data_IF_473614376335
#
_entry.id   IF_473614376335
#
_cell.length_a   1.000
_cell.length_b   1.000
_cell.length_c   1.000
_cell.angle_alpha   90.00
_cell.angle_beta   90.00
_cell.angle_gamma   90.00
#
_symmetry.space_group_name_H-M   'P 1'
#
loop_
_entity.id
_entity.type
_entity.pdbx_description
1 polymer ?
#
# COMPACT_ATOMS: atom_id res chain seq x y z
N UNK A 1 -18.73 -26.26 11.37
CA UNK A 1 -18.88 -27.18 12.94
C UNK A 1 -19.71 -28.63 11.66
N UNK A 2 -18.85 -29.79 12.11
CA UNK A 2 -19.22 -30.99 11.46
C UNK A 2 -20.34 -31.35 12.72
N UNK A 3 -21.71 -32.23 11.27
CA UNK A 3 -22.71 -32.60 12.34
C UNK A 3 -22.72 -33.28 13.40
N UNK A 4 -23.03 -32.76 14.66
CA UNK A 4 -23.15 -33.87 15.64
C UNK A 4 -23.40 -35.49 15.04
N UNK A 5 -22.39 -36.55 15.70
CA UNK A 5 -22.91 -37.73 15.40
C UNK A 5 -23.87 -38.45 16.15
N UNK A 6 -23.75 -37.92 17.74
CA UNK A 6 -25.12 -38.52 18.75
C UNK A 6 -26.63 -38.42 18.09
N UNK A 7 -27.74 -39.52 18.31
CA UNK A 7 -28.95 -39.14 17.42
C UNK A 7 -29.86 -38.93 18.79
N UNK A 8 -30.32 -38.14 18.37
CA UNK A 8 -31.72 -38.07 19.30
C UNK A 8 -32.80 -39.26 19.45
N UNK A 9 -32.24 -39.80 20.56
CA UNK A 9 -33.39 -40.62 21.41
C UNK A 9 -32.92 -41.69 21.67
N UNK A 10 -31.79 -42.28 21.70
CA UNK A 10 -31.10 -43.67 21.92
C UNK A 10 -31.44 -44.55 23.13
N UNK A 11 -32.96 -44.12 23.76
CA UNK A 11 -33.50 -44.72 25.07
C UNK A 11 -34.30 -44.70 24.61
N UNK A 12 -35.68 -45.32 24.14
CA UNK A 12 -36.52 -45.60 23.69
C UNK A 12 -37.82 -45.64 25.03
N UNK A 13 -38.47 -44.53 25.23
CA UNK A 13 -39.16 -44.60 26.49
C UNK A 13 -40.12 -45.67 26.58
N UNK A 14 -39.50 -47.19 27.11
CA UNK A 14 -40.76 -48.28 27.52
C UNK A 14 -40.40 -48.96 26.01
N UNK A 15 -39.29 -48.98 25.10
CA UNK A 15 -38.90 -49.97 24.30
C UNK A 15 -37.28 -50.70 24.54
N UNK A 16 -37.17 -51.91 23.89
CA UNK A 16 -36.26 -53.03 24.12
C UNK A 16 -35.21 -51.75 23.57
N UNK A 17 -34.13 -51.18 24.34
CA UNK A 17 -32.27 -50.81 23.96
C UNK A 17 -32.01 -51.75 24.21
N UNK A 18 -30.92 -52.30 23.71
CA UNK A 18 -29.87 -53.29 23.48
C UNK A 18 -28.94 -52.25 24.73
N UNK A 19 -28.25 -52.85 25.52
CA UNK A 19 -26.79 -52.12 26.31
C UNK A 19 -26.04 -51.80 25.42
N UNK A 20 -26.01 -52.78 24.50
CA UNK A 20 -24.58 -51.96 23.22
C UNK A 20 -24.99 -50.62 22.84
N UNK A 21 -26.75 -50.48 22.26
CA UNK A 21 -26.78 -49.15 21.63
C UNK A 21 -26.75 -47.60 22.61
N UNK A 22 -27.41 -48.40 23.91
CA UNK A 22 -26.87 -47.11 24.69
C UNK A 22 -25.27 -46.74 24.60
N UNK A 23 -24.71 -48.26 25.10
CA UNK A 23 -23.24 -47.49 25.41
C UNK A 23 -22.41 -46.61 24.07
N UNK A 24 -23.28 -47.28 22.91
CA UNK A 24 -22.44 -46.58 21.28
C UNK A 24 -22.91 -45.18 21.64
N UNK A 25 -24.50 -44.72 22.56
CA UNK A 25 -24.91 -43.91 22.12
C UNK A 25 -24.45 -42.84 23.30
N UNK A 26 -23.77 -42.82 24.39
CA UNK A 26 -23.33 -42.32 25.38
C UNK A 26 -21.94 -41.96 24.66
N UNK A 27 -21.14 -43.28 24.33
CA UNK A 27 -20.02 -42.62 24.11
C UNK A 27 -20.44 -41.64 22.64
N UNK A 28 -20.46 -41.61 21.97
CA UNK A 28 -21.35 -40.32 20.54
C UNK A 28 -21.33 -39.66 21.31
N UNK A 29 -22.41 -39.05 22.42
CA UNK A 29 -22.63 -37.47 23.26
C UNK A 29 -21.35 -37.40 23.87
N UNK A 30 -20.47 -38.18 24.35
CA UNK A 30 -19.03 -37.71 24.87
C UNK A 30 -18.58 -37.34 23.88
N UNK A 31 -17.89 -37.81 23.08
CA UNK A 31 -17.36 -37.54 21.48
C UNK A 31 -17.77 -36.24 21.12
N UNK A 32 -18.95 -35.70 21.06
CA UNK A 32 -19.63 -34.69 20.01
C UNK A 32 -19.80 -33.83 21.48
N UNK A 33 -19.34 -33.91 22.76
CA UNK A 33 -19.04 -33.24 23.81
C UNK A 33 -18.16 -32.47 24.18
N UNK A 34 -16.59 -33.27 23.98
CA UNK A 34 -15.09 -33.00 23.57
C UNK A 34 -15.31 -32.61 22.43
N UNK A 35 -15.91 -32.47 20.98
CA UNK A 35 -15.62 -31.69 20.06
C UNK A 35 -16.26 -30.17 19.95
N UNK A 36 -17.37 -30.26 20.59
CA UNK A 36 -17.78 -29.26 21.06
C UNK A 36 -17.08 -28.20 22.43
N UNK A 37 -16.54 -28.91 22.96
CA UNK A 37 -15.75 -28.40 23.97
C UNK A 37 -14.25 -27.81 23.58
N UNK A 38 -13.84 -28.48 22.32
CA UNK A 38 -12.86 -28.31 21.91
C UNK A 38 -12.68 -27.24 20.75
N UNK A 39 -14.04 -27.06 20.08
CA UNK A 39 -14.31 -26.00 19.14
C UNK A 39 -14.65 -25.03 20.24
N UNK A 40 -15.18 -24.52 21.14
CA UNK A 40 -15.29 -23.67 21.94
C UNK A 40 -14.23 -23.03 22.48
N UNK A 41 -13.07 -23.54 22.66
CA UNK A 41 -11.62 -23.68 23.25
C UNK A 41 -11.10 -22.83 22.16
N UNK A 42 -11.06 -23.11 20.70
CA UNK A 42 -10.77 -22.45 19.66
C UNK A 42 -11.21 -21.17 19.47
N UNK A 43 -12.81 -21.48 19.45
CA UNK A 43 -12.82 -19.96 19.06
C UNK A 43 -13.07 -18.54 20.44
N UNK A 44 -12.52 -19.63 21.62
CA UNK A 44 -12.38 -18.23 22.33
C UNK A 44 -10.90 -17.63 22.06
N UNK A 45 -9.99 -18.69 21.70
CA UNK A 45 -8.60 -18.57 21.81
C UNK A 45 -8.55 -17.38 20.30
N UNK A 46 -9.19 -17.68 19.11
CA UNK A 46 -9.60 -16.88 17.67
C UNK A 46 -9.95 -15.32 18.47
N UNK A 47 -11.23 -15.60 19.35
CA UNK A 47 -11.73 -14.25 19.45
C UNK A 47 -10.81 -13.36 20.98
N UNK A 48 -9.56 -13.91 21.31
CA UNK A 48 -8.70 -13.43 22.70
C UNK A 48 -7.96 -12.68 21.07
N UNK A 49 -7.48 -13.66 20.09
CA UNK A 49 -6.47 -12.81 19.11
C UNK A 49 -6.90 -11.46 18.35
N UNK A 50 -8.32 -12.00 17.65
CA UNK A 50 -8.50 -10.75 16.68
C UNK A 50 -8.90 -9.95 17.64
N UNK A 51 -9.19 -9.94 18.84
CA UNK A 51 -9.79 -8.47 20.01
C UNK A 51 -8.32 -8.08 19.97
N UNK A 52 -7.05 -8.81 19.86
CA UNK A 52 -5.80 -7.94 20.31
C UNK A 52 -5.86 -7.17 19.11
N UNK A 53 -5.94 -7.53 18.17
CA UNK A 53 -5.55 -7.64 16.61
C UNK A 53 -6.28 -6.01 16.75
N UNK A 54 -7.48 -6.15 16.62
CA UNK A 54 -8.38 -5.01 16.98
C UNK A 54 -8.09 -3.84 17.44
N UNK A 55 -7.36 -4.07 18.34
CA UNK A 55 -6.87 -3.26 19.65
C UNK A 55 -5.88 -2.29 19.24
N UNK A 56 -4.59 -2.90 18.93
CA UNK A 56 -3.36 -2.75 18.17
C UNK A 56 -3.86 -1.95 17.12
N UNK A 57 -4.59 -2.36 16.17
CA UNK A 57 -4.96 -1.42 14.85
C UNK A 57 -5.84 0.56 15.27
N UNK A 58 -6.84 -0.25 16.09
CA UNK A 58 -7.41 0.87 17.13
C UNK A 58 -6.48 1.97 17.93
N UNK A 59 -5.51 1.31 18.45
CA UNK A 59 -4.46 2.41 19.05
C UNK A 59 -3.84 2.88 18.09
N UNK A 60 -3.01 2.42 16.53
CA UNK A 60 -1.95 2.91 15.97
C UNK A 60 -2.96 4.04 15.08
N UNK A 61 -4.18 3.86 14.36
CA UNK A 61 -5.21 4.87 14.29
C UNK A 61 -5.45 6.09 14.89
N UNK A 62 -5.70 5.23 16.31
CA UNK A 62 -5.57 7.06 17.26
C UNK A 62 -4.60 7.33 17.57
N UNK A 63 -2.89 7.22 17.62
CA UNK A 63 -2.44 7.92 17.78
C UNK A 63 -2.24 8.81 16.59
N UNK A 64 -2.59 8.23 14.95
CA UNK A 64 -2.41 8.94 13.90
C UNK A 64 -3.00 10.52 13.71
N UNK A 65 -4.55 9.89 14.17
CA UNK A 65 -5.87 11.03 13.86
C UNK A 65 -5.29 11.74 15.10
N UNK A 66 -4.15 11.86 15.96
CA UNK A 66 -3.78 12.94 16.91
C UNK A 66 -3.10 13.44 16.13
N UNK A 67 -2.17 13.03 15.38
CA UNK A 67 -1.12 13.62 14.88
C UNK A 67 -1.60 14.57 13.70
N UNK A 68 -2.43 14.01 13.13
CA UNK A 68 -3.36 14.64 11.86
C UNK A 68 -4.02 16.05 12.53
N UNK A 69 -4.65 15.91 13.48
CA UNK A 69 -5.12 16.79 14.21
C UNK A 69 -4.07 17.97 14.92
N UNK A 70 -3.08 17.67 15.45
CA UNK A 70 -2.20 18.68 15.67
C UNK A 70 -1.22 19.28 14.40
N UNK A 71 -1.44 18.69 13.24
CA UNK A 71 -0.89 18.97 11.97
C UNK A 71 -2.03 20.09 11.51
N UNK A 72 -3.31 20.20 11.60
CA UNK A 72 -4.26 20.58 11.04
C UNK A 72 -4.22 21.84 11.76
N UNK A 73 -4.29 22.03 13.17
CA UNK A 73 -3.78 23.06 14.09
C UNK A 73 -2.67 23.76 13.31
N UNK A 74 -1.44 23.30 13.22
CA UNK A 74 -0.53 23.63 12.62
C UNK A 74 -0.46 24.75 11.26
N UNK A 75 -1.12 23.93 9.99
CA UNK A 75 -1.53 25.04 9.02
C UNK A 75 -2.84 25.66 9.30
N UNK A 76 -3.43 25.71 9.91
CA UNK A 76 -4.86 26.69 10.08
C UNK A 76 -4.09 27.62 10.79
N UNK A 77 -2.81 27.45 11.77
CA UNK A 77 -2.32 28.65 12.12
C UNK A 77 -1.58 29.24 11.20
N UNK A 78 -0.81 28.69 9.96
CA UNK A 78 -0.27 29.19 9.24
C UNK A 78 -1.36 29.61 8.28
N UNK A 79 -2.28 29.78 8.19
CA UNK A 79 -3.37 29.93 7.37
C UNK A 79 -3.76 31.92 7.47
N UNK A 80 -4.28 31.33 8.78
CA UNK A 80 -4.63 32.81 9.59
C UNK A 80 -3.07 33.72 9.50
N UNK A 81 -2.22 33.61 9.61
CA UNK A 81 -0.76 34.02 9.43
C UNK A 81 -0.90 34.60 8.03
N UNK A 82 -0.99 33.72 6.81
CA UNK A 82 -1.30 34.14 5.58
C UNK A 82 -2.15 35.23 5.26
N UNK A 83 -3.27 35.25 5.66
CA UNK A 83 -4.43 36.17 5.92
C UNK A 83 -4.12 37.33 6.27
N UNK A 84 -3.38 37.11 7.05
CA UNK A 84 -2.56 38.88 8.04
C UNK A 84 -1.47 39.56 6.80
N UNK A 85 -1.29 38.88 5.72
CA UNK A 85 -0.05 39.45 5.15
C UNK A 85 -0.26 39.35 3.88
N UNK A 86 -1.10 40.83 3.33
CA UNK A 86 -1.43 41.44 2.40
C UNK A 86 -0.71 41.26 1.19
N UNK A 87 0.17 40.67 0.48
CA UNK A 87 1.20 39.70 0.08
C UNK A 87 1.08 39.07 -0.64
N UNK A 88 -0.11 38.41 -1.09
CA UNK A 88 -1.22 37.99 -1.76
C UNK A 88 -0.08 38.06 -3.55
N UNK A 89 1.22 37.73 -4.19
CA UNK A 89 1.44 37.90 -5.00
C UNK A 89 0.28 36.98 -6.18
N UNK A 90 -0.10 37.17 -6.97
CA UNK A 90 -1.96 36.77 -7.98
C UNK A 90 -1.03 35.60 -8.26
N UNK A 91 -0.24 34.47 -7.82
CA UNK A 91 0.03 33.62 -8.43
C UNK A 91 -0.49 32.18 -7.12
N UNK A 92 -1.13 31.24 -8.14
CA UNK A 92 -2.12 30.51 -7.58
C UNK A 92 -1.87 28.95 -8.16
N UNK A 93 -2.06 27.45 -6.96
CA UNK A 93 -1.90 26.66 -7.82
C UNK A 93 -3.52 25.36 -7.23
N UNK A 94 -3.54 25.15 -8.22
CA UNK A 94 -4.30 23.95 -7.89
C UNK A 94 -3.95 22.74 -8.18
N UNK A 95 -3.73 21.46 -7.31
CA UNK A 95 -3.50 20.25 -7.31
C UNK A 95 -4.80 19.48 -7.05
N UNK A 96 -4.67 18.09 -8.02
CA UNK A 96 -5.50 17.67 -8.50
C UNK A 96 -4.52 15.82 -8.05
N UNK A 97 -5.32 15.42 -7.16
CA UNK A 97 -4.75 14.06 -6.45
C UNK A 97 -4.88 12.85 -7.33
N UNK A 98 -3.97 11.75 -7.46
CA UNK A 98 -5.16 10.45 -8.41
C UNK A 98 -6.24 9.85 -7.92
N UNK A 99 -6.40 9.99 -6.82
CA UNK A 99 -8.09 10.20 -6.19
C UNK A 99 -9.12 10.88 -7.27
N UNK A 100 -8.52 11.99 -7.66
CA UNK A 100 -9.27 12.68 -9.21
C UNK A 100 -9.27 12.50 -10.49
N UNK A 101 -8.09 11.44 -10.52
CA UNK A 101 -7.66 11.02 -12.09
C UNK A 101 -8.79 9.98 -12.47
N UNK A 102 -8.97 9.84 -13.54
CA UNK A 102 -9.74 8.90 -14.41
C UNK A 102 -8.69 8.71 -15.35
N UNK A 103 -9.26 7.36 -16.24
CA UNK A 103 -8.85 7.01 -17.49
C UNK A 103 -9.98 6.93 -18.64
N UNK A 104 -11.15 7.23 -18.35
CA UNK A 104 -12.25 7.52 -18.73
C UNK A 104 -12.73 9.16 -19.16
N UNK A 105 -13.01 9.22 -20.65
CA UNK A 105 -13.25 10.70 -21.07
C UNK A 105 -14.45 11.14 -20.43
N UNK A 106 -15.21 12.27 -20.62
CA UNK A 106 -16.82 12.27 -20.20
C UNK A 106 -17.48 11.99 -21.13
N UNK A 107 -17.42 12.13 -22.13
CA UNK A 107 -18.54 11.43 -22.90
C UNK A 107 -18.15 10.21 -24.01
N UNK A 108 -19.39 9.19 -23.56
CA UNK A 108 -18.54 7.77 -24.64
C UNK A 108 -18.35 7.69 -25.60
N UNK A 109 -18.80 8.66 -26.74
CA UNK A 109 -18.19 8.82 -28.20
C UNK A 109 -16.80 9.23 -28.42
N UNK A 110 -16.27 10.10 -27.16
CA UNK A 110 -14.88 9.95 -27.54
C UNK A 110 -14.00 9.45 -26.69
N UNK A 111 -14.74 8.78 -26.07
CA UNK A 111 -13.81 7.42 -24.69
C UNK A 111 -13.64 6.05 -25.49
N UNK A 112 -14.59 6.00 -26.53
CA UNK A 112 -14.85 4.64 -27.74
C UNK A 112 -13.62 4.97 -28.49
N UNK A 113 -13.46 6.32 -29.14
CA UNK A 113 -12.53 6.82 -30.24
C UNK A 113 -11.30 6.75 -29.94
N UNK A 114 -11.01 6.24 -28.20
CA UNK A 114 -9.30 6.95 -27.91
C UNK A 114 -9.53 5.34 -28.14
N UNK A 115 -7.75 4.87 -28.59
CA UNK A 115 -7.25 3.95 -28.75
C UNK A 115 -5.34 3.94 -28.04
N UNK A 116 -5.56 4.88 -27.30
CA UNK A 116 -4.15 4.43 -26.37
C UNK A 116 -4.60 3.37 -24.99
N UNK A 117 -3.62 2.60 -24.97
CA UNK A 117 -3.33 2.25 -23.71
C UNK A 117 -3.56 3.39 -22.16
N UNK A 118 -4.65 2.38 -21.30
CA UNK A 118 -5.17 3.54 -20.27
C UNK A 118 -4.38 2.76 -19.45
N UNK A 119 -3.81 4.10 -18.06
CA UNK A 119 -2.79 3.73 -16.95
C UNK A 119 -3.60 2.98 -16.42
N UNK A 120 -3.10 2.52 -15.40
CA UNK A 120 -3.83 1.62 -14.47
C UNK A 120 -3.72 2.59 -12.94
N UNK A 121 -4.56 3.72 -12.60
CA UNK A 121 -4.79 3.67 -11.14
C UNK A 121 -4.85 3.14 -10.24
N UNK A 122 -4.24 3.10 -8.80
CA UNK A 122 -3.82 2.75 -7.77
C UNK A 122 -4.23 3.23 -6.89
N UNK A 123 -5.19 3.59 -6.62
CA UNK A 123 -6.16 4.10 -5.31
C UNK A 123 -5.50 3.46 -3.64
N UNK A 124 -5.34 2.21 -3.84
CA UNK A 124 -4.34 1.47 -2.57
C UNK A 124 -2.82 1.68 -2.44
N UNK A 125 -1.96 2.48 -2.93
CA UNK A 125 -0.96 3.19 -3.46
C UNK A 125 -0.98 4.66 -3.72
N UNK A 126 -1.78 5.14 -4.04
CA UNK A 126 -2.01 6.59 -4.19
C UNK A 126 -1.07 7.14 -5.41
N UNK A 127 -0.84 6.31 -6.74
CA UNK A 127 -0.19 6.72 -8.10
C UNK A 127 -1.24 5.82 -8.90
N UNK A 128 -1.05 7.06 -9.95
CA UNK A 128 -1.40 6.10 -11.46
C UNK A 128 -0.18 5.66 -12.30
N UNK A 129 0.23 4.37 -13.03
CA UNK A 129 0.99 3.87 -13.83
C UNK A 129 0.81 3.61 -14.86
N UNK A 130 1.68 3.13 -15.32
CA UNK A 130 1.91 2.44 -16.76
C UNK A 130 0.80 0.98 -16.67
N UNK A 131 0.13 0.65 -17.92
CA UNK A 131 -0.80 -0.81 -17.68
C UNK A 131 0.19 -1.94 -17.38
N UNK A 132 -0.29 -2.37 -16.38
CA UNK A 132 0.84 -4.04 -15.85
C UNK A 132 0.25 -5.04 -17.05
N UNK A 133 0.73 -5.68 -18.11
CA UNK A 133 0.73 -6.76 -18.68
C UNK A 133 0.79 -7.91 -17.61
N UNK A 134 1.82 -7.81 -16.92
CA UNK A 134 1.93 -9.41 -15.69
C UNK A 134 2.58 -9.04 -14.96
N UNK A 135 2.08 -9.99 -13.46
CA UNK A 135 2.73 -9.66 -12.27
C UNK A 135 2.87 -10.70 -11.78
N UNK A 136 4.47 -11.17 -11.48
CA UNK A 136 4.78 -12.49 -11.63
C UNK A 136 5.23 -12.53 -9.72
N UNK A 137 4.47 -13.40 -8.90
CA UNK A 137 5.10 -13.26 -7.63
C UNK A 137 6.77 -14.10 -7.28
N UNK A 138 7.60 -13.84 -6.36
CA UNK A 138 8.67 -14.46 -5.92
C UNK A 138 8.54 -15.13 -4.86
N UNK A 139 7.30 -14.55 -4.02
CA UNK A 139 7.45 -15.15 -2.73
C UNK A 139 6.12 -16.14 -2.55
N UNK A 140 5.26 -16.46 -3.42
CA UNK A 140 4.57 -17.42 -3.39
C UNK A 140 3.78 -17.68 -4.78
N UNK A 141 3.46 -19.40 -4.84
CA UNK A 141 2.94 -19.28 -6.44
C UNK A 141 1.49 -19.43 -6.25
N UNK A 142 0.54 -19.22 -6.90
CA UNK A 142 -1.15 -18.96 -7.31
C UNK A 142 -1.43 -20.65 -8.34
N UNK A 143 -1.92 -21.71 -7.53
CA UNK A 143 -2.48 -22.77 -8.13
C UNK A 143 -3.16 -22.82 -8.92
N UNK A 144 -3.85 -23.61 -10.18
CA UNK A 144 -5.19 -23.83 -10.83
C UNK A 144 -6.22 -23.25 -9.98
N UNK A 145 -6.31 -24.05 -9.01
CA UNK A 145 -7.31 -24.08 -7.84
C UNK A 145 -7.46 -22.47 -7.32
N UNK A 146 -6.54 -21.64 -7.77
CA UNK A 146 -6.47 -20.20 -7.07
C UNK A 146 -5.97 -20.76 -5.70
N UNK A 147 -5.73 -21.45 -5.46
CA UNK A 147 -4.85 -21.90 -3.95
C UNK A 147 -3.46 -21.42 -3.77
N UNK A 148 -2.97 -20.42 -3.03
CA UNK A 148 -1.79 -19.79 -2.68
C UNK A 148 -1.13 -20.81 -2.31
N UNK A 149 0.17 -20.88 -2.52
CA UNK A 149 1.44 -21.84 -1.95
C UNK A 149 2.52 -21.15 -1.81
N UNK A 150 2.81 -20.87 -0.64
CA UNK A 150 3.88 -20.64 -0.03
C UNK A 150 4.97 -21.66 -0.06
N UNK A 151 6.18 -21.62 -1.09
CA UNK A 151 7.24 -22.47 -0.84
C UNK A 151 8.08 -22.66 0.73
N UNK A 152 8.36 -23.78 0.79
CA UNK A 152 8.89 -24.10 2.15
C UNK A 152 10.57 -23.98 2.10
N UNK A 153 11.24 -23.66 0.53
CA UNK A 153 12.62 -22.83 0.29
C UNK A 153 12.35 -21.52 0.45
N UNK A 154 11.64 -20.93 0.59
CA UNK A 154 11.60 -19.21 0.97
C UNK A 154 12.14 -19.34 2.40
N UNK A 155 13.08 -19.26 3.36
CA UNK A 155 13.82 -18.77 4.43
C UNK A 155 13.91 -17.43 4.51
N UNK A 156 13.34 -16.88 6.38
CA UNK A 156 13.06 -15.77 6.23
C UNK A 156 13.70 -15.32 7.22
N UNK A 157 15.01 -15.03 7.90
CA UNK A 157 15.24 -14.98 9.43
C UNK A 157 14.85 -13.36 10.16
N UNK A 158 14.58 -13.51 11.12
CA UNK A 158 13.90 -12.80 11.98
C UNK A 158 15.19 -12.19 12.89
N UNK A 159 15.46 -11.06 12.67
CA UNK A 159 16.71 -10.17 13.18
C UNK A 159 15.71 -9.06 14.41
N UNK A 160 16.46 -8.45 15.62
CA UNK A 160 16.29 -7.46 15.87
C UNK A 160 17.76 -6.72 16.14
N UNK A 161 17.71 -5.67 16.70
CA UNK A 161 18.58 -4.69 17.82
C UNK A 161 18.24 -4.87 18.96
N UNK A 162 17.55 -4.56 19.76
CA UNK A 162 17.19 -4.83 21.23
C UNK A 162 17.28 -6.69 21.48
N UNK A 163 18.02 -6.68 22.37
CA UNK A 163 18.09 -8.07 22.83
C UNK A 163 16.88 -8.57 24.21
N UNK A 164 16.27 -7.22 24.69
CA UNK A 164 15.39 -7.53 25.97
C UNK A 164 14.28 -8.08 25.28
N UNK A 165 13.11 -8.44 26.41
CA UNK A 165 11.94 -8.50 26.62
C UNK A 165 11.39 -10.16 25.88
N UNK A 166 10.31 -10.09 26.19
CA UNK A 166 9.93 -11.44 25.80
C UNK A 166 9.08 -11.73 24.58
N UNK A 167 8.76 -12.86 23.74
CA UNK A 167 8.59 -12.15 21.83
C UNK A 167 7.27 -13.13 22.24
N UNK A 168 6.73 -12.73 21.44
CA UNK A 168 4.96 -13.47 21.46
C UNK A 168 4.95 -13.05 19.57
N UNK A 169 5.29 -14.48 17.80
CA UNK A 169 4.82 -14.29 17.55
C UNK A 169 4.00 -15.25 16.50
N UNK A 170 2.62 -15.92 15.64
CA UNK A 170 2.85 -16.03 14.91
C UNK A 170 3.99 -16.72 13.43
N UNK A 171 2.65 -17.26 12.57
CA UNK A 171 3.87 -17.81 11.64
C UNK A 171 3.57 -16.92 10.54
N UNK A 172 5.05 -16.57 10.25
CA UNK A 172 6.28 -15.68 9.49
C UNK A 172 5.81 -15.82 8.11
N UNK A 173 5.17 -17.10 7.52
CA UNK A 173 4.58 -17.35 6.46
C UNK A 173 3.67 -16.20 5.74
N UNK A 174 2.70 -16.36 6.73
CA UNK A 174 1.33 -15.39 6.43
C UNK A 174 1.68 -13.56 5.68
N UNK A 175 2.84 -13.38 6.15
CA UNK A 175 3.08 -12.35 5.49
C UNK A 175 3.40 -12.27 3.91
N UNK A 176 3.47 -13.25 3.69
CA UNK A 176 3.99 -14.12 2.09
C UNK A 176 3.33 -14.68 0.98
N UNK A 177 2.14 -15.26 1.55
CA UNK A 177 1.00 -15.38 0.83
C UNK A 177 0.51 -15.12 -0.13
N UNK A 178 -0.24 -13.45 0.08
CA UNK A 178 -0.74 -12.81 -1.01
C UNK A 178 -2.08 -12.69 -0.54
N UNK A 179 -2.54 -13.16 0.43
CA UNK A 179 -3.53 -13.19 1.14
C UNK A 179 -4.07 -11.69 2.39
N UNK A 180 -4.61 -11.02 1.53
CA UNK A 180 -4.50 -9.86 2.42
C UNK A 180 -5.84 -9.95 3.96
N UNK A 181 -6.10 -11.14 4.01
CA UNK A 181 -7.44 -11.75 5.34
C UNK A 181 -5.92 -12.65 6.57
N UNK A 182 -4.92 -12.93 5.63
CA UNK A 182 -3.74 -13.33 7.09
C UNK A 182 -2.79 -12.03 6.94
N UNK A 183 -2.05 -12.19 7.96
CA UNK A 183 -1.00 -11.31 8.97
C UNK A 183 0.04 -12.07 9.60
N UNK A 184 1.52 -11.64 9.54
CA UNK A 184 2.39 -11.81 10.22
C UNK A 184 2.50 -10.84 11.39
N UNK A 185 2.39 -11.14 12.80
CA UNK A 185 2.54 -10.19 13.83
C UNK A 185 3.42 -11.12 14.94
N UNK A 186 4.75 -10.04 15.28
CA UNK A 186 5.37 -10.09 16.48
C UNK A 186 5.12 -9.46 17.06
N UNK A 187 4.93 -9.46 18.69
CA UNK A 187 4.41 -8.70 19.68
C UNK A 187 6.25 -8.96 20.57
N UNK A 188 6.47 -7.70 21.13
CA UNK A 188 7.73 -7.52 21.69
C UNK A 188 7.35 -7.15 23.11
N UNK A 189 7.65 -7.40 24.50
CA UNK A 189 6.82 -7.41 25.72
C UNK A 189 7.78 -7.04 26.57
N UNK A 190 8.06 -6.04 27.23
CA UNK A 190 9.01 -5.61 28.19
C UNK A 190 8.14 -5.05 29.48
N UNK A 191 8.80 -5.27 30.19
CA UNK A 191 8.95 -4.43 31.64
C UNK A 191 9.13 -3.04 31.43
N UNK A 192 8.08 -1.78 32.19
CA UNK A 192 7.67 -0.82 31.99
C UNK A 192 8.79 0.20 31.89
N UNK A 193 9.99 -0.17 33.34
CA UNK A 193 11.20 0.34 33.59
C UNK A 193 12.43 -0.25 32.11
N UNK A 194 12.19 -1.25 31.59
CA UNK A 194 13.16 -1.75 30.60
C UNK A 194 12.96 -1.45 29.09
N UNK A 195 11.50 -0.90 28.74
CA UNK A 195 11.25 -1.01 27.62
C UNK A 195 12.34 0.17 26.91
N UNK A 196 12.66 -0.26 26.02
CA UNK A 196 13.13 1.02 24.86
C UNK A 196 12.11 2.20 24.22
N UNK A 197 12.65 3.14 23.82
CA UNK A 197 12.16 4.27 23.51
C UNK A 197 11.10 3.48 21.67
N UNK A 198 12.33 3.06 20.73
CA UNK A 198 11.61 1.75 19.87
C UNK A 198 11.95 0.64 19.43
N UNK A 199 11.31 -0.09 19.19
CA UNK A 199 11.42 -1.60 18.85
C UNK A 199 11.73 -1.83 17.10
N UNK A 200 12.65 -2.61 16.70
CA UNK A 200 12.75 -3.11 15.19
C UNK A 200 12.82 -4.40 15.15
N UNK A 201 12.55 -4.43 13.88
CA UNK A 201 12.41 -5.76 13.59
C UNK A 201 13.11 -5.97 11.83
N UNK A 202 14.07 -7.06 11.59
CA UNK A 202 15.16 -6.60 10.63
C UNK A 202 14.66 -8.07 9.67
N UNK A 203 14.04 -8.14 8.40
CA UNK A 203 13.40 -9.07 8.10
C UNK A 203 14.47 -9.18 6.62
N UNK A 204 15.26 -10.82 7.20
CA UNK A 204 16.23 -11.21 5.84
C UNK A 204 15.45 -12.48 5.11
N UNK A 205 15.15 -11.94 4.29
CA UNK A 205 14.20 -12.85 3.03
C UNK A 205 14.83 -13.71 2.08
N UNK A 206 15.53 -14.82 1.46
CA UNK A 206 16.10 -15.42 0.83
C UNK A 206 15.27 -15.70 -0.17
N UNK A 207 14.87 -15.47 -1.51
CA UNK A 207 13.86 -15.84 -2.30
C UNK A 207 13.99 -17.10 -3.11
N UNK A 208 13.12 -17.98 -3.10
CA UNK A 208 12.85 -19.69 -3.10
C UNK A 208 13.00 -19.75 -4.64
N UNK A 209 14.80 -20.56 -4.82
CA UNK A 209 15.29 -20.77 -6.08
C UNK A 209 14.01 -21.19 -7.44
N UNK A 210 13.53 -22.25 -6.32
CA UNK A 210 12.61 -23.03 -7.33
C UNK A 210 11.23 -22.88 -7.93
N UNK A 211 10.92 -21.43 -7.24
CA UNK A 211 9.61 -20.24 -7.73
C UNK A 211 10.18 -19.64 -9.33
N UNK A 212 11.65 -19.25 -9.34
CA UNK A 212 12.09 -18.46 -9.66
C UNK A 212 12.74 -18.91 -10.61
N UNK A 213 12.01 -18.62 -11.87
CA UNK A 213 12.61 -19.00 -13.24
C UNK A 213 13.45 -17.74 -13.35
N UNK A 214 13.39 -16.61 -13.09
CA UNK A 214 14.36 -15.47 -13.41
C UNK A 214 13.98 -14.67 -11.79
N UNK A 215 15.35 -14.54 -11.39
CA UNK A 215 15.99 -13.49 -10.17
C UNK A 215 15.45 -12.31 -10.35
N UNK A 216 15.09 -12.01 -11.49
CA UNK A 216 14.72 -10.73 -11.87
C UNK A 216 13.54 -10.31 -10.91
N UNK A 217 13.34 -9.02 -9.66
CA UNK A 217 12.38 -8.45 -9.44
C UNK A 217 12.93 -6.54 -9.72
N UNK A 218 11.57 -6.28 -9.74
CA UNK A 218 11.42 -4.80 -10.03
C UNK A 218 10.00 -4.25 -8.95
N UNK A 219 9.85 -4.70 -8.16
CA UNK A 219 8.40 -4.47 -8.09
C UNK A 219 8.50 -4.72 -6.23
N UNK A 220 8.89 -3.96 -5.25
CA UNK A 220 8.06 -4.31 -3.85
C UNK A 220 6.97 -3.78 -3.17
N UNK A 221 6.14 -4.85 -2.57
CA UNK A 221 5.21 -3.68 -1.41
C UNK A 221 4.80 -4.62 -0.20
N UNK A 222 5.18 -3.94 0.58
CA UNK A 222 4.81 -3.89 1.98
C UNK A 222 3.25 -3.41 2.73
N UNK A 223 2.53 -3.86 3.25
CA UNK A 223 1.24 -3.83 4.31
C UNK A 223 1.79 -3.75 5.11
N UNK A 224 2.30 -3.00 6.21
CA UNK A 224 2.69 -2.72 7.45
C UNK A 224 1.33 -3.26 8.44
N UNK A 225 1.68 -4.09 9.57
CA UNK A 225 0.27 -4.58 10.57
C UNK A 225 1.03 -4.11 11.92
N UNK A 226 -0.06 -3.46 12.76
CA UNK A 226 -0.91 -2.52 12.94
C UNK A 226 -0.38 -1.55 11.60
N UNK A 227 -1.07 -1.11 10.84
CA UNK A 227 -1.21 0.02 9.41
C UNK A 227 -0.90 1.11 10.21
N UNK A 228 -0.54 2.06 9.55
CA UNK A 228 -0.06 3.25 10.49
C UNK A 228 0.59 3.09 11.82
N UNK A 229 1.27 2.29 12.42
CA UNK A 229 1.76 1.51 13.75
C UNK A 229 2.62 1.55 13.40
N UNK A 230 3.74 1.46 12.33
CA UNK A 230 5.02 0.95 11.64
C UNK A 230 5.59 1.71 10.92
N UNK A 231 6.64 2.56 10.88
CA UNK A 231 7.47 2.44 10.13
C UNK A 231 8.33 1.93 9.02
N UNK A 232 7.95 1.40 7.75
CA UNK A 232 9.29 1.08 7.05
C UNK A 232 10.34 1.79 6.74
N UNK A 233 11.53 1.50 7.75
CA UNK A 233 12.75 2.33 7.74
C UNK A 233 13.35 1.84 6.56
N UNK A 234 13.66 0.99 6.29
CA UNK A 234 14.68 0.79 4.93
C UNK A 234 14.39 -1.11 4.13
N UNK A 235 14.26 -0.83 3.31
CA UNK A 235 14.25 -2.03 2.28
C UNK A 235 15.38 -1.81 1.15
N UNK A 236 16.73 -3.27 1.49
CA UNK A 236 17.57 -3.16 0.85
C UNK A 236 17.99 -4.58 0.12
N UNK A 237 18.39 -4.29 -1.11
CA UNK A 237 18.66 -5.84 -2.04
C UNK A 237 19.76 -6.06 -1.73
N UNK A 238 19.99 -7.35 -1.46
CA UNK A 238 21.40 -8.03 -1.75
C UNK A 238 21.70 -8.40 -3.78
N UNK A 239 22.82 -7.18 -3.78
CA UNK A 239 23.03 -7.62 -5.54
C UNK A 239 24.60 -7.05 -5.49
N UNK A 240 25.59 -8.24 -6.18
CA UNK A 240 26.65 -8.33 -6.35
C UNK A 240 27.57 -8.55 -4.70
N UNK A 241 27.06 -8.93 -3.65
CA UNK A 241 27.55 -9.28 -2.93
C UNK A 241 27.50 -8.01 -2.07
N UNK A 242 27.10 -7.07 -2.42
CA UNK A 242 26.35 -5.33 -1.22
C UNK A 242 25.07 -6.12 -0.94
N UNK A 243 24.76 -5.13 0.67
CA UNK A 243 23.47 -4.66 0.31
C UNK A 243 23.23 -3.38 0.17
N UNK A 244 22.14 -3.00 -0.67
CA UNK A 244 21.96 -1.87 -1.30
C UNK A 244 20.23 -1.39 -1.50
N UNK A 245 20.28 -0.22 -0.66
CA UNK A 245 18.98 0.30 -0.56
C UNK A 245 18.28 0.31 -2.27
N UNK A 246 17.12 0.29 -2.44
CA UNK A 246 16.04 0.06 -3.54
C UNK A 246 16.09 1.79 -4.11
N UNK A 247 16.31 1.33 -4.87
CA UNK A 247 16.25 2.82 -5.97
C UNK A 247 14.65 3.44 -5.60
N UNK A 248 14.61 4.96 -5.13
CA UNK A 248 13.35 5.41 -5.16
C UNK A 248 12.71 4.89 -3.99
N UNK A 249 13.01 4.25 -2.75
CA UNK A 249 13.09 3.93 -1.45
C UNK A 249 12.16 5.21 -1.16
N UNK A 250 12.41 5.99 -0.98
CA UNK A 250 12.16 7.56 -0.67
C UNK A 250 11.44 8.30 -1.60
N UNK A 251 9.76 7.77 -1.00
CA UNK A 251 8.89 8.20 -2.06
C UNK A 251 8.14 9.69 -1.51
N UNK A 252 8.19 10.60 -2.83
CA UNK A 252 7.95 11.64 -2.77
C UNK A 252 6.07 11.74 -2.71
N UNK A 253 5.75 11.80 -1.19
CA UNK A 253 4.31 12.15 -1.20
C UNK A 253 3.81 13.25 -0.79
N UNK A 254 3.03 13.94 -1.61
CA UNK A 254 2.64 15.22 -0.90
C UNK A 254 1.44 15.49 0.32
N UNK A 255 2.02 14.37 1.02
CA UNK A 255 1.56 14.60 2.82
C UNK A 255 1.92 15.57 3.49
N UNK A 256 0.93 16.19 3.99
CA UNK A 256 1.29 17.48 5.00
C UNK A 256 1.76 16.72 6.47
N UNK A 257 1.84 14.86 6.72
CA UNK A 257 2.46 15.01 7.65
C UNK A 257 3.66 13.89 7.74
N UNK A 258 4.74 14.21 8.50
CA UNK A 258 5.76 13.35 8.53
C UNK A 258 5.93 11.98 8.06
N UNK A 259 5.98 11.33 6.77
CA UNK A 259 5.58 10.24 6.78
C UNK A 259 6.92 9.13 7.23
N UNK A 260 7.52 9.53 7.61
CA UNK A 260 8.57 8.87 8.24
C UNK A 260 8.37 8.23 9.51
N UNK A 261 7.56 7.98 10.25
CA UNK A 261 7.08 7.83 11.68
C UNK A 261 6.17 6.50 11.62
N UNK A 262 5.13 6.93 10.16
CA UNK A 262 4.05 6.18 10.04
C UNK A 262 3.82 5.53 8.51
N UNK A 263 4.32 4.43 8.49
CA UNK A 263 3.75 3.80 7.34
C UNK A 263 2.61 3.43 6.97
N UNK A 264 1.57 3.87 5.97
CA UNK A 264 0.65 2.88 5.16
C UNK A 264 1.39 1.78 4.53
N UNK A 265 0.00 1.70 3.38
CA UNK A 265 0.89 0.81 2.44
C UNK A 265 1.44 1.03 1.26
N UNK A 266 2.67 0.55 1.42
CA UNK A 266 3.70 1.03 -0.02
C UNK A 266 4.03 0.16 -1.25
N UNK A 267 4.20 0.85 -2.08
CA UNK A 267 4.56 -0.12 -3.20
C UNK A 267 5.48 0.70 -4.32
N UNK A 268 6.80 -0.64 -4.49
CA UNK A 268 7.92 0.40 -4.81
C UNK A 268 8.08 -0.01 -5.81
N UNK A 269 7.85 0.45 -7.51
CA UNK A 269 8.51 0.24 -8.77
C UNK A 269 10.23 0.69 -8.62
N UNK A 270 11.13 -0.12 -9.14
CA UNK A 270 12.61 0.10 -9.41
C UNK A 270 12.66 -0.75 -10.37
N UNK A 271 14.43 -0.43 -10.88
CA UNK A 271 14.82 -1.12 -11.96
C UNK A 271 15.08 -2.22 -12.10
N UNK A 272 14.83 -3.31 -12.94
CA UNK A 272 14.86 -4.67 -12.81
C UNK A 272 16.22 -5.33 -12.63
N UNK A 273 16.37 -5.72 -11.32
CA UNK A 273 17.51 -6.70 -10.70
C UNK A 273 17.57 -7.82 -10.44
N UNK A 274 18.48 -8.88 -10.66
CA UNK A 274 18.27 -10.24 -9.95
C UNK A 274 18.62 -9.80 -8.60
N UNK A 275 17.89 -10.52 -8.00
CA UNK A 275 18.18 -10.17 -5.98
C UNK A 275 18.15 -11.70 -6.55
N UNK A 276 18.94 -12.13 -4.78
CA UNK A 276 18.57 -13.62 -4.19
C UNK A 276 18.32 -13.54 -2.71
N UNK A 277 18.57 -12.00 -2.04
CA UNK A 277 18.20 -11.57 -0.52
C UNK A 277 17.78 -10.32 -0.82
N UNK A 278 16.74 -10.06 0.13
CA UNK A 278 15.90 -9.05 0.30
C UNK A 278 15.89 -8.42 2.23
N UNK A 279 16.70 -7.44 2.37
CA UNK A 279 16.15 -7.02 3.87
C UNK A 279 15.14 -6.12 3.92
N UNK A 280 14.33 -6.07 5.03
CA UNK A 280 13.51 -5.42 5.09
C UNK A 280 12.84 -4.84 6.64
N UNK A 281 13.67 -3.59 7.14
CA UNK A 281 13.34 -2.97 8.36
C UNK A 281 12.19 -2.26 8.95
N UNK A 282 11.40 -2.67 9.94
CA UNK A 282 10.25 -2.41 9.94
C UNK A 282 10.97 -1.97 12.03
N UNK A 283 10.16 -0.38 12.24
CA UNK A 283 10.36 0.34 13.26
C UNK A 283 8.61 0.46 13.59
N UNK A 284 8.79 0.58 15.59
CA UNK A 284 7.41 0.70 16.03
C UNK A 284 8.30 1.76 16.83
N UNK A 285 8.10 3.08 17.52
CA UNK A 285 8.42 4.03 18.32
C UNK A 285 7.27 4.19 19.31
N UNK A 286 5.96 3.81 18.94
CA UNK A 286 5.00 4.26 20.12
C UNK A 286 4.15 2.62 20.81
N UNK A 287 4.81 2.50 21.92
CA UNK A 287 4.37 0.92 22.54
C UNK A 287 2.75 0.88 22.65
N UNK A 288 2.45 0.24 23.05
CA UNK A 288 0.83 -0.14 23.48
C UNK A 288 1.25 -0.63 25.22
N UNK A 289 0.34 0.20 25.66
CA UNK A 289 0.29 -0.28 27.37
C UNK A 289 -0.61 -1.27 27.89
N UNK A 290 -0.48 -2.00 28.22
CA UNK A 290 -1.25 -3.41 28.34
C UNK A 290 -0.97 -4.01 30.08
N UNK A 291 -1.50 -4.05 30.90
CA UNK A 291 -1.47 -4.80 32.22
C UNK A 291 -0.20 -3.98 33.27
N UNK A 292 0.38 -3.33 33.03
CA UNK A 292 1.81 -2.20 33.45
C UNK A 292 2.94 -2.59 32.50
N UNK A 293 2.98 -3.04 31.42
CA UNK A 293 3.89 -3.60 30.34
C UNK A 293 3.62 -3.02 28.84
N UNK A 294 5.09 -2.76 28.60
CA UNK A 294 5.34 -2.05 27.35
C UNK A 294 4.99 -3.25 26.08
N UNK A 295 3.98 -3.30 25.14
CA UNK A 295 4.23 -3.71 24.22
C UNK A 295 4.51 -3.27 22.72
N UNK A 296 5.32 -3.73 21.80
CA UNK A 296 5.53 -3.34 20.52
C UNK A 296 4.94 -4.48 19.80
N UNK A 297 4.12 -4.01 18.76
CA UNK A 297 3.66 -4.69 18.10
C UNK A 297 4.12 -4.73 16.55
N UNK A 298 4.76 -5.27 15.72
CA UNK A 298 5.44 -5.34 14.51
C UNK A 298 4.95 -6.25 13.75
N UNK A 299 5.14 -6.32 12.86
CA UNK A 299 4.18 -7.11 11.52
C UNK A 299 3.40 -7.01 9.95
N UNK A 300 3.57 -7.49 9.22
CA UNK A 300 3.18 -7.23 8.23
C UNK A 300 2.31 -8.45 7.26
N UNK A 301 1.05 -7.81 6.78
CA UNK A 301 -0.13 -8.16 6.00
C UNK A 301 0.54 -8.79 5.14
N UNK A 302 1.33 -8.23 4.06
CA UNK A 302 1.92 -8.59 2.73
C UNK A 302 3.23 -8.03 3.06
N UNK A 303 3.91 -8.78 2.27
CA UNK A 303 5.69 -8.67 1.90
C UNK A 303 5.63 -9.21 0.36
N UNK A 304 5.48 -8.48 -0.40
CA UNK A 304 4.94 -9.06 -1.79
C UNK A 304 6.34 -8.27 -2.81
N UNK A 305 6.83 -9.41 -3.50
CA UNK A 305 7.70 -9.52 -4.17
C UNK A 305 7.69 -10.00 -5.42
N UNK A 306 7.71 -9.03 -6.24
CA UNK A 306 6.96 -9.74 -8.08
C UNK A 306 8.52 -8.67 -8.85
N UNK A 307 7.60 -9.27 -10.34
CA UNK A 307 8.17 -8.84 -11.23
C UNK A 307 7.17 -8.54 -12.15
N UNK A 308 7.20 -7.23 -12.34
CA UNK A 308 5.61 -6.52 -12.97
C UNK A 308 6.33 -6.37 -14.08
N UNK A 309 5.65 -6.25 -15.64
CA UNK A 309 5.56 -6.18 -16.65
C UNK A 309 5.04 -5.29 -17.25
N UNK A 310 5.27 -4.16 -17.65
CA UNK A 310 4.58 -3.34 -17.99
C UNK A 310 4.10 -3.02 -19.80
N UNK A 311 3.08 -2.30 -20.13
CA UNK A 311 3.14 -1.88 -21.71
C UNK A 311 4.05 -0.87 -21.93
N UNK A 312 4.90 -1.16 -22.83
CA UNK A 312 6.10 -0.85 -23.33
C UNK A 312 5.84 0.53 -24.56
N UNK A 313 4.50 0.96 -24.38
CA UNK A 313 3.73 2.03 -25.42
C UNK A 313 3.36 3.33 -24.58
N UNK A 314 3.57 2.88 -22.97
CA UNK A 314 3.06 3.64 -21.66
C UNK A 314 1.68 3.42 -21.46
N UNK A 315 0.91 4.34 -21.17
CA UNK A 315 -0.98 4.83 -20.90
C UNK A 315 -0.84 6.12 -20.59
N UNK A 316 -2.18 6.27 -20.66
CA UNK A 316 -2.83 7.83 -20.63
C UNK A 316 -3.93 7.62 -19.08
N UNK A 317 -3.89 8.93 -18.70
CA UNK A 317 -4.72 9.16 -17.67
C UNK A 317 -4.69 10.64 -18.23
N UNK A 318 -5.96 10.86 -17.33
CA UNK A 318 -6.75 12.60 -17.41
C UNK A 318 -6.89 12.95 -15.72
N UNK A 319 -6.56 13.88 -15.94
CA UNK A 319 -6.48 14.75 -14.55
C UNK A 319 -7.24 15.86 -14.35
N UNK A 320 -8.49 16.10 -13.90
CA UNK A 320 -9.79 17.06 -14.26
C UNK A 320 -9.51 18.04 -12.91
N UNK A 321 -9.63 19.18 -13.55
CA UNK A 321 -9.42 20.69 -12.25
C UNK A 321 -10.56 21.75 -12.88
N UNK A 322 -11.22 21.62 -11.10
CA UNK A 322 -12.59 22.70 -10.88
C UNK A 322 -11.81 23.98 -11.03
N UNK A 323 -12.52 24.72 -11.86
CA UNK A 323 -12.08 26.02 -12.22
C UNK A 323 -13.12 26.93 -11.47
N UNK A 324 -14.68 26.81 -11.62
CA UNK A 324 -15.44 27.75 -11.34
C UNK A 324 -15.19 29.00 -10.41
N UNK A 325 -14.93 28.83 -9.74
CA UNK A 325 -14.46 29.54 -8.62
C UNK A 325 -13.53 30.75 -8.90
N UNK A 326 -12.79 30.62 -10.15
CA UNK A 326 -11.69 31.57 -10.02
C UNK A 326 -11.97 32.57 -11.20
N UNK A 327 -12.59 32.28 -11.79
CA UNK A 327 -13.14 33.81 -12.99
C UNK A 327 -12.51 33.60 -14.17
N UNK A 328 -11.50 34.55 -14.58
CA UNK A 328 -10.87 34.80 -15.43
C UNK A 328 -9.48 34.46 -15.11
N UNK A 329 -8.80 33.85 -15.75
CA UNK A 329 -7.11 33.19 -15.22
C UNK A 329 -5.93 33.06 -16.35
N UNK A 330 -5.32 32.95 -16.33
CA UNK A 330 -3.80 32.64 -17.20
C UNK A 330 -3.45 31.38 -16.39
N UNK A 331 -3.12 30.35 -17.23
CA UNK A 331 -2.64 28.84 -16.56
C UNK A 331 -1.02 29.51 -17.23
N UNK A 332 -0.16 29.05 -15.84
CA UNK A 332 1.19 29.65 -15.69
C UNK A 332 1.97 28.35 -16.29
N UNK A 333 1.59 27.05 -15.57
CA UNK A 333 2.73 26.03 -16.15
C UNK A 333 1.73 24.90 -15.60
N UNK A 334 1.81 23.68 -16.00
CA UNK A 334 1.65 22.44 -15.08
C UNK A 334 3.03 21.49 -15.12
N UNK A 335 2.88 21.03 -13.30
CA UNK A 335 4.13 20.20 -12.88
C UNK A 335 2.89 18.92 -12.23
N UNK A 336 3.48 18.32 -12.99
CA UNK A 336 3.40 16.06 -12.36
C UNK A 336 4.64 16.17 -11.23
N UNK A 337 4.12 15.13 -10.80
CA UNK A 337 4.27 15.20 -9.57
C UNK A 337 4.98 13.26 -9.46
N UNK A 338 5.60 13.02 -8.97
CA UNK A 338 5.96 11.52 -9.18
C UNK A 338 6.57 10.98 -7.69
N UNK A 339 5.99 9.82 -6.98
CA UNK A 339 6.45 9.04 -5.54
C UNK A 339 7.59 8.67 -6.25
N UNK A 340 8.06 8.48 -7.26
CA UNK A 340 9.16 7.05 -6.98
C UNK A 340 10.43 8.54 -8.44
N UNK A 341 10.37 9.80 -7.91
CA UNK A 341 11.00 10.73 -8.95
C UNK A 341 12.06 10.23 -8.88
N UNK A 342 12.82 9.56 -7.77
CA UNK A 342 14.25 9.47 -7.26
C UNK A 342 14.83 8.47 -7.80
N UNK A 343 14.00 7.62 -8.49
CA UNK A 343 14.55 6.14 -9.15
C UNK A 343 15.05 6.70 -10.84
N UNK A 344 14.41 7.27 -11.21
CA UNK A 344 14.34 7.79 -12.92
C UNK A 344 15.89 8.14 -12.66
N UNK A 345 16.26 7.69 -14.09
CA UNK A 345 17.27 8.09 -14.84
C UNK A 345 17.72 8.93 -14.95
N UNK A 346 17.36 10.28 -14.93
CA UNK A 346 17.08 11.58 -15.38
C UNK A 346 17.24 12.08 -13.62
N UNK A 347 18.27 13.21 -13.40
CA UNK A 347 18.80 13.57 -12.27
C UNK A 347 17.56 14.42 -12.25
N UNK A 348 17.80 14.90 -10.81
CA UNK A 348 16.73 16.07 -10.52
C UNK A 348 17.62 17.76 -11.02
N UNK A 349 18.18 17.83 -11.22
CA UNK A 349 18.54 18.75 -11.76
C UNK A 349 18.25 19.03 -13.67
N UNK A 350 17.70 17.78 -13.95
CA UNK A 350 17.08 17.85 -15.17
C UNK A 350 16.14 17.46 -15.62
N UNK A 351 15.08 18.23 -14.80
CA UNK A 351 13.65 17.88 -14.81
C UNK A 351 12.92 18.37 -15.66
N UNK A 352 13.73 19.50 -16.64
CA UNK A 352 13.15 19.78 -18.03
C UNK A 352 13.15 18.53 -19.13
N UNK A 353 13.62 17.78 -18.89
CA UNK A 353 14.24 16.96 -19.52
C UNK A 353 13.04 15.41 -18.91
N UNK A 354 12.17 15.40 -18.49
CA UNK A 354 11.15 14.77 -18.19
C UNK A 354 9.78 14.69 -19.00
N UNK A 355 9.43 16.05 -19.33
CA UNK A 355 8.35 16.13 -20.75
C UNK A 355 9.24 15.57 -21.80
N UNK A 356 8.75 14.93 -22.60
CA UNK A 356 9.26 14.23 -24.02
C UNK A 356 9.92 12.85 -23.81
N UNK A 357 10.40 12.88 -22.74
CA UNK A 357 11.08 11.26 -22.41
C UNK A 357 10.04 10.49 -21.42
N UNK A 358 9.44 10.87 -19.90
CA UNK A 358 8.71 10.08 -19.14
C UNK A 358 7.35 10.45 -18.89
N UNK A 359 6.63 11.23 -19.95
CA UNK A 359 5.84 11.70 -19.88
C UNK A 359 5.66 13.01 -21.28
N UNK A 360 4.59 13.20 -21.44
CA UNK A 360 3.84 14.06 -22.41
C UNK A 360 2.46 14.95 -21.85
N UNK A 361 1.94 15.97 -21.82
CA UNK A 361 0.78 16.30 -21.74
C UNK A 361 0.26 16.81 -22.80
N UNK A 362 -1.36 16.94 -22.85
CA UNK A 362 -2.10 18.00 -23.43
C UNK A 362 -3.21 18.19 -22.50
N UNK A 363 -3.74 20.14 -22.40
CA UNK A 363 -4.61 20.64 -22.16
C UNK A 363 -5.88 20.53 -22.73
N UNK A 364 -6.74 20.37 -21.97
CA UNK A 364 -8.18 20.10 -22.82
C UNK A 364 -9.40 21.02 -21.66
N UNK A 365 -10.48 22.08 -22.32
CA UNK A 365 -11.28 22.70 -21.64
C UNK A 365 -12.28 21.84 -21.91
N UNK A 366 -13.33 21.62 -20.83
CA UNK A 366 -14.40 20.78 -21.02
C UNK A 366 -16.16 21.69 -21.18
N UNK A 367 -16.30 21.47 -22.63
CA UNK A 367 -17.56 22.06 -22.61
C UNK A 367 -18.56 21.06 -22.92
N UNK A 368 -19.53 20.84 -22.42
CA UNK A 368 -20.96 20.65 -22.15
C UNK A 368 -20.85 18.45 -22.20
N UNK A 369 -19.41 18.52 -21.24
CA UNK A 369 -18.81 16.98 -21.52
C UNK A 369 -17.82 16.46 -22.69
N UNK A 370 -17.33 17.31 -23.16
CA UNK A 370 -17.23 17.57 -24.55
C UNK A 370 -15.73 18.02 -24.52
N UNK A 371 -14.25 17.18 -24.12
CA UNK A 371 -12.91 17.71 -24.11
C UNK A 371 -12.52 18.18 -25.69
N UNK A 372 -11.83 19.36 -25.53
CA UNK A 372 -11.26 20.36 -26.65
C UNK A 372 -9.79 20.60 -26.28
N UNK A 373 -8.73 20.31 -27.06
CA UNK A 373 -7.36 20.69 -26.81
C UNK A 373 -7.52 21.82 -26.77
N UNK A 374 -6.59 22.81 -26.29
CA UNK A 374 -6.21 24.13 -26.21
C UNK A 374 -4.58 24.15 -26.16
N UNK A 375 -4.02 25.14 -26.63
CA UNK A 375 -2.80 24.87 -26.76
C UNK A 375 -2.57 26.10 -26.50
N UNK A 376 -0.62 26.13 -25.69
CA UNK A 376 -0.08 26.98 -24.59
C UNK A 376 -0.68 28.57 -25.46
N UNK A 377 -0.77 28.84 -26.21
CA UNK A 377 -1.15 30.39 -26.90
C UNK A 377 -2.31 30.78 -26.53
N UNK A 378 -3.16 29.63 -26.35
CA UNK A 378 -4.98 29.51 -25.27
C UNK A 378 -4.92 29.67 -24.05
N UNK A 379 -3.51 29.66 -23.86
CA UNK A 379 -3.62 29.68 -22.28
C UNK A 379 -3.88 31.06 -21.05
N UNK A 380 -4.00 31.79 -21.94
CA UNK A 380 -4.58 33.59 -21.46
C UNK A 380 -5.86 33.69 -21.46
N UNK A 381 -6.33 34.74 -20.74
CA UNK A 381 -7.85 34.86 -20.07
C UNK A 381 -8.67 33.55 -20.53
N UNK A 382 -8.43 32.52 -19.54
CA UNK A 382 -9.17 31.49 -19.70
C UNK A 382 -10.31 31.63 -18.77
N UNK A 383 -11.84 31.28 -19.11
CA UNK A 383 -13.05 31.37 -18.68
C UNK A 383 -13.90 30.24 -18.46
N UNK A 384 -12.89 28.66 -18.70
CA UNK A 384 -13.37 27.77 -18.78
C UNK A 384 -13.69 27.13 -17.18
N UNK A 385 -14.68 26.71 -16.93
CA UNK A 385 -14.98 26.06 -15.29
C UNK A 385 -13.76 24.48 -15.11
N UNK A 386 -13.93 24.01 -16.00
CA UNK A 386 -13.07 22.80 -16.01
C UNK A 386 -12.08 22.78 -17.14
N UNK A 387 -10.97 22.51 -16.27
CA UNK A 387 -9.46 21.99 -17.37
C UNK A 387 -9.55 20.30 -17.08
N UNK A 388 -9.16 20.23 -18.06
CA UNK A 388 -8.58 17.93 -18.25
C UNK A 388 -7.08 18.26 -18.79
N UNK A 389 -6.01 17.95 -17.98
CA UNK A 389 -4.82 17.59 -18.23
C UNK A 389 -4.91 15.64 -18.69
N UNK A 390 -4.54 15.82 -20.09
CA UNK A 390 -4.02 14.62 -20.46
C UNK A 390 -3.14 14.08 -20.38
N UNK A 391 -2.69 13.10 -19.38
CA UNK A 391 -1.13 12.79 -19.34
C UNK A 391 -1.13 11.62 -19.69
N UNK A 392 0.11 11.45 -20.99
CA UNK A 392 0.64 9.88 -21.21
C UNK A 392 1.92 9.79 -20.52
N UNK A 393 1.55 8.47 -19.70
CA UNK A 393 3.39 8.47 -19.27
C UNK A 393 4.14 7.03 -20.08
N UNK A 394 5.00 7.23 -20.31
CA UNK A 394 6.50 6.39 -20.62
C UNK A 394 6.98 5.44 -19.82
N UNK A 395 7.71 4.61 -20.49
CA UNK A 395 8.57 3.75 -19.31
C UNK A 395 9.94 4.97 -19.55
N UNK A 396 10.54 5.07 -18.50
CA UNK A 396 12.18 5.47 -18.59
C UNK A 396 13.28 4.63 -19.71
N UNK A 397 13.25 5.38 -20.48
CA UNK A 397 14.00 4.59 -21.62
C UNK A 397 15.66 4.42 -21.80
N UNK A 398 15.81 3.86 -20.18
CA UNK A 398 17.44 4.13 -19.40
C UNK A 398 17.21 2.50 -19.33
N UNK A 399 18.30 1.89 -20.20
CA UNK A 399 18.64 0.03 -20.53
C UNK A 399 18.79 -0.33 -18.97
N UNK A 400 19.47 0.23 -18.56
CA UNK A 400 19.97 -0.13 -17.17
C UNK A 400 19.59 0.31 -15.90
N UNK A 401 18.74 1.30 -15.72
CA UNK A 401 18.19 2.07 -14.68
C UNK A 401 16.54 2.04 -15.22
N UNK A 402 16.25 2.23 -16.08
CA UNK A 402 14.55 1.95 -16.48
C UNK A 402 13.72 2.03 -15.49
N UNK A 403 12.84 2.49 -14.93
CA UNK A 403 11.85 2.13 -13.95
C UNK A 403 10.35 3.01 -14.73
N UNK A 404 9.64 2.24 -14.25
CA UNK A 404 8.07 2.77 -14.73
C UNK A 404 7.40 3.97 -14.14
N UNK A 405 7.25 5.51 -14.62
CA UNK A 405 6.91 6.27 -13.33
C UNK A 405 5.26 6.32 -12.67
N UNK A 406 5.61 6.23 -11.29
CA UNK A 406 3.96 6.46 -10.21
C UNK A 406 3.47 8.28 -10.32
N UNK A 407 3.02 8.35 -11.69
CA UNK A 407 2.16 9.30 -10.72
C UNK A 407 1.12 9.68 -10.05
N UNK A 408 1.93 10.96 -9.08
CA UNK A 408 0.92 10.88 -7.64
C UNK A 408 0.14 11.98 -7.71
N UNK A 409 -0.14 13.11 -8.13
CA UNK A 409 -0.62 14.53 -8.42
C UNK A 409 -0.39 15.36 -9.56
N UNK A 410 -1.24 16.08 -10.39
CA UNK A 410 -1.05 17.28 -11.21
C UNK A 410 -0.90 18.55 -10.50
N UNK A 411 -0.27 19.62 -10.43
CA UNK A 411 -0.11 20.83 -10.05
C UNK A 411 -0.81 21.77 -11.27
N UNK A 412 -2.17 22.61 -11.17
CA UNK A 412 -2.02 23.57 -12.41
C UNK A 412 -1.59 24.87 -11.64
N UNK A 413 -0.26 25.44 -12.18
CA UNK A 413 -0.19 26.62 -11.66
C UNK A 413 -0.98 28.00 -12.68
N UNK A 414 -1.40 29.17 -12.09
CA UNK A 414 -2.67 29.77 -12.92
C UNK A 414 -2.37 31.24 -11.72
N UNK A 415 -2.79 32.59 -12.44
CA UNK A 415 -2.87 33.67 -12.20
C UNK A 415 -4.16 34.06 -12.03
N UNK A 416 -4.40 34.62 -11.55
CA UNK A 416 -6.03 35.21 -11.39
C UNK A 416 -5.79 36.95 -12.61
N UNK A 417 -6.36 37.11 -13.47
CA UNK A 417 -6.44 38.10 -13.93
C UNK A 417 -7.88 39.03 -13.70
#
# INVERSE_FOLDING_TARGET
MRMPISKGGGARFRGPTSSHEYNVNEDNKYYDLLELYRQSNENELQLKEAYKVILSEHLALQNYTKILESRIYELEKKLTELENDQLINGRFFKTAFVEDMTTKFPTETQDQNEREARCQIDLQYRFATIPIIHQIPKTHAIGKDQQVIVPEDLVVKVGRTNTGGTIIENDIKNAFNGDNNSYWKREVIYSFAEAPEEEDVILEIELPLKLVNNLNINTILVHPHPEKGIQIKDIQIQYNGSWKQIEGFEQIELQSVNINEFSSRKKWYFPSRPVQKIRITLVQKHPITIQDKKVFVLGAQEIGVYLSIFDPNGGIVLTPFDMSDVGVYNIERIEHIFTNRKAFSITEGLDHLLEGTIFNYEVYIENNGILTPITNVQWDNQTAKRIWVKTHLYPDPSTENGVNPCLHAVRLHYTKS
#
